data_IF_658704205754
#
_entry.id   IF_658704205754
#
_cell.length_a   1.000
_cell.length_b   1.000
_cell.length_c   1.000
_cell.angle_alpha   90.00
_cell.angle_beta   90.00
_cell.angle_gamma   90.00
#
_symmetry.space_group_name_H-M   'P 1'
#
loop_
_entity.id
_entity.type
_entity.pdbx_description
1 polymer ?
#
# COMPACT_ATOMS: atom_id res chain seq x y z
N UNK A 1 12.64 12.46 -5.83
CA UNK A 1 12.08 11.32 -5.90
C UNK A 1 12.54 10.47 -6.76
N UNK A 2 13.28 9.21 -6.81
CA UNK A 2 13.74 7.98 -7.94
C UNK A 2 12.46 7.37 -7.79
N UNK A 3 11.86 6.81 -8.88
CA UNK A 3 10.90 5.31 -9.34
C UNK A 3 11.36 4.81 -9.65
N UNK A 4 10.85 3.41 -8.98
CA UNK A 4 11.44 1.72 -9.54
C UNK A 4 9.91 1.06 -9.60
N UNK A 5 10.58 0.32 -10.47
CA UNK A 5 9.62 -0.72 -10.60
C UNK A 5 9.56 -1.75 -9.60
N UNK A 6 8.16 -1.65 -8.94
CA UNK A 6 8.08 -2.96 -7.79
C UNK A 6 8.20 -4.20 -8.42
N UNK A 7 7.88 -5.03 -9.46
CA UNK A 7 7.83 -6.19 -9.71
C UNK A 7 9.83 -6.47 -10.53
N UNK A 8 9.63 -5.76 -10.99
CA UNK A 8 11.57 -6.11 -11.51
C UNK A 8 12.77 -5.13 -11.15
N UNK A 9 12.17 -4.06 -10.40
CA UNK A 9 12.97 -3.45 -9.95
C UNK A 9 14.19 -2.11 -10.42
N UNK A 10 13.82 -2.32 -11.99
CA UNK A 10 13.81 -1.66 -13.23
C UNK A 10 13.73 -0.20 -12.73
N UNK A 11 14.92 1.03 -12.80
CA UNK A 11 14.24 2.71 -12.71
C UNK A 11 13.61 3.07 -13.89
N UNK A 12 12.09 4.18 -13.49
CA UNK A 12 11.83 3.92 -14.19
C UNK A 12 11.92 5.75 -14.55
N UNK A 13 12.33 6.30 -13.64
CA UNK A 13 12.36 7.58 -13.85
C UNK A 13 12.85 8.58 -12.44
N UNK A 14 12.74 9.78 -12.64
CA UNK A 14 13.19 10.66 -11.72
C UNK A 14 11.10 11.42 -11.43
N UNK A 15 10.80 11.75 -9.89
CA UNK A 15 9.57 12.54 -9.90
C UNK A 15 10.05 13.45 -9.29
N UNK A 16 9.17 15.06 -9.18
CA UNK A 16 9.66 16.60 -9.07
C UNK A 16 9.03 16.54 -7.93
N UNK A 17 9.59 15.88 -7.07
CA UNK A 17 9.36 16.11 -4.92
C UNK A 17 10.14 16.68 -4.03
N UNK A 18 9.50 17.68 -3.39
CA UNK A 18 10.49 18.14 -2.50
C UNK A 18 10.41 17.61 -0.90
N UNK A 19 10.77 15.93 -1.28
CA UNK A 19 11.00 14.99 -0.61
C UNK A 19 12.27 14.49 -0.73
N UNK A 20 12.98 13.72 0.20
CA UNK A 20 14.40 14.02 -0.11
C UNK A 20 14.45 12.26 -0.55
N UNK A 21 15.83 11.12 -0.15
CA UNK A 21 15.97 10.27 -0.79
C UNK A 21 14.63 9.11 -0.65
N UNK A 22 13.60 9.55 -0.94
CA UNK A 22 12.76 8.21 -1.39
C UNK A 22 12.21 7.85 -2.27
N UNK A 23 12.18 6.48 -2.34
CA UNK A 23 12.08 5.72 -3.75
C UNK A 23 10.52 5.14 -3.67
N UNK A 24 10.22 5.90 -4.80
CA UNK A 24 8.59 5.13 -5.08
C UNK A 24 8.55 4.25 -5.96
N UNK A 25 7.70 3.45 -5.71
CA UNK A 25 7.59 2.14 -6.02
C UNK A 25 6.13 2.02 -6.74
N UNK A 26 6.01 1.78 -7.98
CA UNK A 26 5.19 1.79 -9.33
C UNK A 26 5.37 0.72 -10.03
N UNK A 27 4.46 0.27 -11.47
CA UNK A 27 4.73 -1.03 -12.22
C UNK A 27 5.28 -0.22 -13.37
N UNK A 28 6.26 -0.81 -14.12
CA UNK A 28 6.77 -0.36 -15.72
C UNK A 28 5.74 -1.16 -16.44
N UNK A 29 5.71 -0.58 -17.69
CA UNK A 29 4.38 -0.70 -19.00
C UNK A 29 4.75 -2.28 -19.05
N UNK A 30 6.23 -2.86 -19.20
CA UNK A 30 6.31 -4.47 -19.28
C UNK A 30 6.04 -5.13 -18.59
N UNK A 31 6.02 -4.95 -17.06
CA UNK A 31 5.76 -5.88 -16.28
C UNK A 31 4.52 -6.05 -16.08
N UNK A 32 3.29 -4.37 -16.00
CA UNK A 32 2.09 -4.43 -16.21
C UNK A 32 1.65 -5.27 -17.56
N UNK A 33 2.14 -5.22 -18.30
CA UNK A 33 1.65 -6.02 -19.87
C UNK A 33 1.85 -7.59 -19.80
N UNK A 34 2.98 -7.84 -18.51
CA UNK A 34 3.12 -9.46 -18.83
C UNK A 34 2.08 -9.91 -17.73
N UNK A 35 1.77 -9.24 -16.51
CA UNK A 35 0.84 -9.77 -15.38
C UNK A 35 -0.52 -9.13 -16.30
N UNK A 36 -0.59 -9.13 -17.22
CA UNK A 36 -1.88 -8.17 -18.11
C UNK A 36 -2.59 -7.75 -17.12
N UNK A 37 -2.27 -6.73 -16.62
CA UNK A 37 -2.43 -5.91 -15.28
C UNK A 37 -4.24 -5.02 -15.99
N UNK A 38 -3.60 -4.68 -17.31
CA UNK A 38 -4.79 -3.55 -17.71
C UNK A 38 -6.49 -5.09 -17.87
N UNK A 39 -5.83 -6.09 -18.09
CA UNK A 39 -7.03 -7.03 -18.51
C UNK A 39 -7.89 -7.83 -16.69
N UNK A 40 -6.69 -7.79 -16.06
CA UNK A 40 -7.20 -7.85 -14.82
C UNK A 40 -7.47 -6.64 -14.07
N UNK A 41 -8.03 -5.92 -14.34
CA UNK A 41 -7.60 -4.64 -13.48
C UNK A 41 -8.86 -4.38 -12.87
N UNK A 42 -10.20 -4.94 -13.49
CA UNK A 42 -11.88 -4.72 -13.14
C UNK A 42 -11.71 -5.88 -11.52
N UNK A 43 -11.31 -7.13 -11.77
CA UNK A 43 -11.33 -8.10 -10.82
C UNK A 43 -10.39 -7.70 -10.13
N UNK A 44 -9.57 -7.19 -9.93
CA UNK A 44 -8.27 -6.48 -8.73
C UNK A 44 -9.04 -5.54 -8.48
N UNK A 45 -9.73 -4.89 -8.63
CA UNK A 45 -10.54 -3.20 -8.25
C UNK A 45 -11.61 -4.03 -7.46
N UNK A 46 -12.58 -5.29 -7.68
CA UNK A 46 -13.20 -5.67 -7.02
C UNK A 46 -13.03 -6.48 -6.04
N UNK A 47 -11.40 -7.55 -6.02
CA UNK A 47 -10.97 -7.60 -4.77
C UNK A 47 -10.80 -6.63 -3.97
N UNK A 48 -10.17 -5.78 -4.05
CA UNK A 48 -9.76 -4.69 -3.06
C UNK A 48 -11.46 -3.84 -2.74
N UNK A 49 -12.35 -4.04 -3.28
CA UNK A 49 -13.69 -3.48 -2.93
C UNK A 49 -14.04 -4.46 -1.64
N UNK A 50 -14.21 -5.58 -2.33
CA UNK A 50 -14.84 -6.45 -1.45
C UNK A 50 -13.70 -6.85 -0.37
N UNK A 51 -12.50 -6.54 0.24
CA UNK A 51 -11.91 -7.04 0.89
C UNK A 51 -11.84 -5.79 1.63
N UNK A 52 -12.00 -4.45 1.21
CA UNK A 52 -12.50 -3.34 1.85
C UNK A 52 -13.77 -3.47 3.30
N UNK A 53 -14.63 -4.28 1.91
CA UNK A 53 -15.86 -4.13 2.65
C UNK A 53 -16.28 -5.34 3.49
N UNK A 54 -15.20 -6.61 3.22
CA UNK A 54 -15.06 -7.34 4.55
C UNK A 54 -14.04 -7.23 6.01
N UNK A 55 -13.21 -6.50 5.64
CA UNK A 55 -12.55 -5.23 6.69
C UNK A 55 -13.49 -4.58 7.53
N UNK A 56 -14.00 -3.71 6.58
CA UNK A 56 -15.58 -2.86 7.47
C UNK A 56 -16.46 -3.23 8.29
N UNK A 57 -16.28 -5.10 8.47
CA UNK A 57 -17.48 -5.76 9.37
C UNK A 57 -16.38 -5.40 10.76
N UNK A 58 -14.95 -4.96 10.77
CA UNK A 58 -14.04 -4.86 11.61
C UNK A 58 -13.67 -3.89 12.02
N UNK A 59 -14.12 -2.88 12.28
CA UNK A 59 -14.10 -1.62 13.16
C UNK A 59 -15.03 -1.48 14.47
N UNK A 60 -14.70 -2.08 14.82
CA UNK A 60 -15.17 -1.61 16.33
C UNK A 60 -15.21 -2.51 17.46
N UNK A 61 -13.46 -2.65 18.17
CA UNK A 61 -12.92 -2.65 19.53
C UNK A 61 -11.63 -2.79 19.40
N UNK A 62 -10.96 -1.30 19.44
CA UNK A 62 -9.84 -1.34 20.36
C UNK A 62 -9.99 0.18 20.71
N UNK A 63 -10.73 0.42 21.84
CA UNK A 63 -10.54 1.94 22.40
C UNK A 63 -9.26 2.34 22.83
N UNK A 64 -9.19 3.77 22.40
CA UNK A 64 -8.60 4.50 23.52
C UNK A 64 -9.41 4.26 24.65
N UNK A 65 -7.92 3.85 25.89
CA UNK A 65 -8.31 3.20 26.73
C UNK A 65 -7.31 2.24 27.66
N UNK A 66 -6.32 3.11 27.38
CA UNK A 66 -4.80 2.49 28.06
C UNK A 66 -3.88 3.30 28.47
N UNK A 67 -4.20 4.93 28.74
CA UNK A 67 -3.16 5.72 29.14
C UNK A 67 -3.46 5.68 30.93
N UNK A 68 -3.96 4.96 31.05
CA UNK A 68 -4.16 4.56 32.94
C UNK A 68 -3.92 3.30 33.24
N UNK A 69 -2.50 2.88 33.62
CA UNK A 69 -1.88 2.37 34.23
C UNK A 69 -0.49 1.73 33.97
N UNK A 70 0.29 2.99 34.33
CA UNK A 70 2.04 2.46 35.23
C UNK A 70 1.63 1.79 36.12
N UNK A 71 2.48 0.69 35.82
CA UNK A 71 3.05 -0.12 36.86
C UNK A 71 2.52 0.21 38.35
N UNK A 72 2.07 -1.47 38.60
CA UNK A 72 2.34 -1.72 40.28
C UNK A 72 3.84 -1.83 40.42
N UNK A 73 4.35 -0.64 41.71
CA UNK A 73 4.97 -1.30 42.96
C UNK A 73 6.15 -1.86 42.38
N UNK A 74 7.63 -1.58 42.99
CA UNK A 74 8.13 -2.26 44.30
C UNK A 74 8.66 -0.84 44.99
#
# INVERSE_FOLDING_TARGET
>A
MKKVCYWCSTYIGETDGNHGSEILHSMCDDCARRLRLDEKLPELLWSIVTLRGQNGGMEQNQTLGALTTAQYKT
#
